data_IF_890067821559
#
_entry.id   IF_890067821559
#
_cell.length_a   1.000
_cell.length_b   1.000
_cell.length_c   1.000
_cell.angle_alpha   90.00
_cell.angle_beta   90.00
_cell.angle_gamma   90.00
#
_symmetry.space_group_name_H-M   'P 1'
#
loop_
_entity.id
_entity.type
_entity.pdbx_description
1 polymer ?
#
# COMPACT_ATOMS: atom_id res chain seq x y z
N UNK A 1 -0.58 -47.21 -11.49
CA UNK A 1 0.12 -45.66 -12.00
C UNK A 1 0.99 -45.43 -11.45
N UNK A 2 1.54 -44.32 -11.80
CA UNK A 2 2.45 -43.16 -11.49
C UNK A 2 1.09 -42.06 -10.22
N UNK A 3 1.16 -41.13 -8.65
CA UNK A 3 0.78 -40.80 -8.51
C UNK A 3 0.36 -39.58 -8.91
N UNK A 4 -0.54 -39.76 -9.28
CA UNK A 4 -1.09 -38.31 -10.46
C UNK A 4 -0.38 -37.05 -9.43
N UNK A 5 0.53 -35.96 -10.67
CA UNK A 5 1.24 -34.91 -10.43
C UNK A 5 0.08 -33.39 -9.25
N UNK A 6 0.85 -32.96 -8.83
CA UNK A 6 0.49 -31.32 -8.53
C UNK A 6 0.25 -30.32 -9.87
N UNK A 7 -0.78 -29.74 -9.48
CA UNK A 7 -1.54 -28.28 -10.29
C UNK A 7 -0.71 -27.26 -9.99
N UNK A 8 -0.26 -26.46 -10.76
CA UNK A 8 -0.31 -24.99 -10.38
C UNK A 8 -1.37 -24.06 -11.60
N UNK A 9 -2.20 -23.57 -11.38
CA UNK A 9 -3.12 -22.69 -12.35
C UNK A 9 -3.13 -21.46 -12.03
N UNK A 10 -2.33 -20.79 -13.07
CA UNK A 10 -1.96 -19.12 -12.92
C UNK A 10 -3.50 -18.48 -13.76
N UNK A 11 -3.52 -17.84 -13.18
CA UNK A 11 -4.81 -16.71 -14.12
C UNK A 11 -4.21 -15.18 -14.12
N UNK A 12 -4.06 -15.17 -15.63
CA UNK A 12 -3.42 -13.84 -16.12
C UNK A 12 -3.87 -12.59 -15.50
N UNK A 13 -3.54 -11.41 -15.56
CA UNK A 13 -4.44 -10.02 -15.75
C UNK A 13 -5.02 -9.68 -16.63
N UNK A 14 -5.96 -8.72 -16.63
CA UNK A 14 -6.59 -8.38 -18.14
C UNK A 14 -5.73 -7.70 -18.85
N UNK A 15 -6.21 -7.70 -20.16
CA UNK A 15 -5.01 -7.59 -21.10
C UNK A 15 -4.38 -8.66 -21.89
N UNK A 16 -4.00 -9.23 -20.69
CA UNK A 16 -2.59 -10.54 -20.98
C UNK A 16 -3.82 -11.51 -21.70
N UNK A 17 -2.69 -12.46 -21.92
CA UNK A 17 -3.03 -14.44 -22.39
C UNK A 17 -2.51 -15.29 -21.09
N UNK A 18 -2.65 -16.27 -21.88
CA UNK A 18 -2.58 -17.48 -21.00
C UNK A 18 -0.71 -17.82 -21.05
N UNK A 19 -0.49 -17.05 -22.43
CA UNK A 19 0.96 -18.02 -23.22
C UNK A 19 1.86 -16.61 -22.74
N UNK A 20 1.41 -15.66 -22.64
CA UNK A 20 2.09 -14.60 -22.35
C UNK A 20 2.44 -14.76 -20.46
N UNK A 21 1.74 -15.12 -19.74
CA UNK A 21 2.11 -15.36 -18.33
C UNK A 21 2.49 -16.82 -17.95
N UNK A 22 2.73 -18.02 -19.15
CA UNK A 22 3.54 -18.83 -19.53
C UNK A 22 4.87 -18.21 -19.67
N UNK A 23 5.24 -17.28 -20.77
CA UNK A 23 6.75 -16.69 -20.92
C UNK A 23 6.92 -15.85 -19.67
N UNK A 24 6.59 -15.81 -18.98
CA UNK A 24 6.51 -14.72 -17.71
C UNK A 24 7.12 -15.54 -16.48
N UNK A 25 6.15 -16.48 -15.81
CA UNK A 25 5.79 -17.36 -15.04
C UNK A 25 6.59 -18.64 -15.25
N UNK A 26 6.37 -19.35 -16.47
CA UNK A 26 7.08 -20.65 -16.86
C UNK A 26 8.62 -21.31 -16.22
N UNK A 27 9.36 -20.41 -16.27
CA UNK A 27 10.75 -20.59 -15.68
C UNK A 27 10.76 -21.15 -14.49
N UNK A 28 9.92 -19.95 -13.61
CA UNK A 28 10.08 -20.42 -12.34
C UNK A 28 9.27 -21.45 -11.71
N UNK A 29 8.50 -22.28 -12.38
CA UNK A 29 7.46 -23.58 -12.32
C UNK A 29 8.12 -24.93 -13.04
N UNK A 30 9.40 -23.89 -13.71
CA UNK A 30 10.32 -25.71 -14.38
C UNK A 30 11.33 -25.98 -13.90
N UNK A 31 11.33 -25.51 -12.23
CA UNK A 31 12.49 -26.29 -11.45
C UNK A 31 12.14 -27.81 -11.28
N UNK A 32 13.60 -27.85 -10.93
CA UNK A 32 13.38 -29.95 -11.29
C UNK A 32 12.72 -30.39 -10.06
N UNK A 33 12.44 -29.73 -8.47
CA UNK A 33 11.70 -30.24 -7.46
C UNK A 33 10.03 -30.01 -7.89
N UNK A 34 9.93 -29.07 -8.42
CA UNK A 34 8.35 -28.69 -9.23
C UNK A 34 8.12 -30.10 -10.62
N UNK A 35 9.13 -30.55 -10.88
CA UNK A 35 8.94 -31.80 -12.33
C UNK A 35 7.79 -32.41 -12.38
N UNK A 36 6.78 -33.12 -10.94
CA UNK A 36 5.99 -33.65 -10.61
C UNK A 36 4.39 -32.71 -10.46
N UNK A 37 4.51 -31.58 -10.77
CA UNK A 37 3.97 -30.36 -10.67
C UNK A 37 3.78 -29.68 -12.31
N UNK A 38 2.56 -30.04 -13.11
CA UNK A 38 1.88 -29.30 -13.88
C UNK A 38 1.38 -28.02 -13.74
N UNK A 39 2.07 -27.14 -14.88
CA UNK A 39 1.43 -25.40 -14.91
C UNK A 39 0.70 -25.44 -16.25
N UNK A 40 -0.62 -24.78 -15.59
CA UNK A 40 -1.34 -24.51 -16.50
C UNK A 40 -1.57 -23.15 -16.67
N UNK A 41 -2.25 -22.09 -18.17
CA UNK A 41 -2.12 -21.33 -18.13
C UNK A 41 -3.27 -20.53 -18.97
N UNK A 42 -4.55 -21.07 -18.30
CA UNK A 42 -5.81 -20.88 -19.31
C UNK A 42 -5.67 -19.45 -19.70
N UNK A 43 -6.31 -19.02 -20.72
CA UNK A 43 -6.75 -17.74 -21.42
C UNK A 43 -8.25 -16.96 -21.60
N UNK A 44 -8.58 -15.72 -20.61
CA UNK A 44 -9.93 -15.63 -20.86
C UNK A 44 -10.58 -15.62 -22.25
N UNK A 45 -12.07 -15.73 -22.25
CA UNK A 45 -12.35 -14.96 -23.03
C UNK A 45 -12.46 -13.41 -23.42
N UNK A 46 -12.62 -13.16 -24.21
CA UNK A 46 -12.25 -11.26 -24.91
C UNK A 46 -13.89 -11.02 -25.06
N UNK A 47 -14.09 -9.35 -23.85
CA UNK A 47 -14.96 -8.89 -23.69
C UNK A 47 -14.91 -7.51 -24.11
N UNK A 48 -16.20 -6.44 -24.12
CA UNK A 48 -15.59 -5.05 -23.89
C UNK A 48 -15.58 -4.43 -22.76
N UNK A 49 -14.49 -3.95 -22.64
CA UNK A 49 -14.47 -3.44 -20.95
C UNK A 49 -14.89 -1.91 -20.46
N UNK A 50 -15.87 -1.45 -19.81
CA UNK A 50 -15.84 -0.12 -19.65
C UNK A 50 -14.73 0.99 -19.13
N UNK A 51 -13.80 0.41 -18.42
CA UNK A 51 -13.09 1.26 -18.31
C UNK A 51 -11.52 1.58 -18.92
N UNK A 52 -11.73 0.45 -20.22
CA UNK A 52 -10.84 1.01 -21.18
C UNK A 52 -11.49 1.70 -22.26
N UNK A 53 -12.65 2.63 -22.20
CA UNK A 53 -13.61 2.84 -22.86
C UNK A 53 -14.09 2.00 -23.80
N UNK A 54 -14.56 0.72 -23.47
CA UNK A 54 -15.43 -0.25 -24.14
C UNK A 54 -14.56 -0.98 -25.41
N UNK A 55 -13.08 -1.15 -24.82
CA UNK A 55 -12.26 -1.99 -25.98
C UNK A 55 -12.51 -3.03 -25.44
N UNK A 56 -12.18 -3.99 -26.59
CA UNK A 56 -12.78 -5.49 -26.71
C UNK A 56 -11.15 -6.49 -26.13
N UNK A 57 -11.34 -6.79 -24.81
CA UNK A 57 -9.77 -6.95 -24.16
C UNK A 57 -10.20 -8.24 -23.57
N UNK A 58 -9.01 -9.52 -23.50
CA UNK A 58 -8.85 -10.32 -22.94
C UNK A 58 -9.11 -10.38 -21.26
N UNK A 59 -10.34 -10.64 -20.53
CA UNK A 59 -10.72 -10.64 -19.36
C UNK A 59 -11.77 -11.31 -18.42
N UNK A 60 -11.23 -11.69 -17.75
CA UNK A 60 -12.32 -12.82 -16.89
C UNK A 60 -13.64 -12.46 -16.17
N UNK A 61 -13.90 -11.09 -16.33
CA UNK A 61 -15.34 -10.47 -15.74
C UNK A 61 -14.79 -8.77 -16.29
N UNK A 62 -16.10 -8.45 -15.88
CA UNK A 62 -15.84 -6.86 -16.12
C UNK A 62 -15.39 -5.83 -15.19
N UNK A 63 -14.26 -4.82 -16.00
CA UNK A 63 -13.35 -3.72 -14.70
C UNK A 63 -14.63 -2.53 -14.95
N UNK A 64 -15.23 -2.33 -14.13
CA UNK A 64 -16.19 -0.82 -14.13
C UNK A 64 -15.39 0.21 -14.17
N UNK A 65 -14.10 0.24 -12.85
CA UNK A 65 -13.40 1.39 -12.87
C UNK A 65 -11.90 0.88 -12.66
N UNK A 66 -10.91 1.56 -12.70
CA UNK A 66 -9.68 2.08 -11.92
C UNK A 66 -9.29 3.42 -12.09
N UNK A 67 -8.24 3.29 -10.97
CA UNK A 67 -7.31 2.43 -9.97
C UNK A 67 -8.61 2.19 -9.16
N UNK A 68 -8.21 1.20 -8.87
CA UNK A 68 -9.17 -0.50 -8.06
C UNK A 68 -8.62 -0.03 -6.71
N UNK A 69 -9.56 0.42 -6.08
CA UNK A 69 -9.63 0.86 -4.88
C UNK A 69 -10.37 -0.51 -3.66
N UNK A 70 -10.50 0.12 -2.74
CA UNK A 70 -10.92 -0.89 -1.39
C UNK A 70 -12.43 -1.15 -0.97
N UNK A 71 -13.02 -0.38 -2.21
CA UNK A 71 -14.23 0.16 -2.34
C UNK A 71 -15.00 -0.87 -3.75
N UNK A 72 -14.15 -0.89 -4.48
CA UNK A 72 -14.21 -1.06 -6.04
C UNK A 72 -15.28 -2.10 -6.19
N UNK A 73 -16.35 -1.77 -6.39
CA UNK A 73 -17.43 -2.75 -6.79
C UNK A 73 -17.32 -3.36 -7.91
N UNK A 74 -17.14 -5.00 -8.00
CA UNK A 74 -17.86 -5.52 -9.56
C UNK A 74 -19.20 -6.10 -9.55
N UNK A 75 -18.94 -6.68 -10.94
CA UNK A 75 -20.09 -7.63 -10.94
C UNK A 75 -20.14 -8.83 -10.28
N UNK A 76 -20.68 -9.11 -9.11
CA UNK A 76 -20.80 -10.18 -8.80
C UNK A 76 -21.25 -11.51 -9.44
N UNK A 77 -22.41 -11.47 -10.25
CA UNK A 77 -22.80 -12.32 -11.67
C UNK A 77 -22.00 -13.10 -12.28
N UNK A 78 -20.49 -11.99 -12.92
CA UNK A 78 -19.75 -12.04 -13.58
C UNK A 78 -18.10 -12.46 -12.78
N UNK A 79 -18.62 -12.31 -12.08
CA UNK A 79 -16.91 -12.82 -10.95
C UNK A 79 -17.47 -14.72 -10.60
N UNK A 80 -18.75 -14.49 -10.46
CA UNK A 80 -19.18 -16.04 -10.57
C UNK A 80 -19.06 -16.97 -11.73
N UNK A 81 -19.28 -16.31 -12.72
CA UNK A 81 -19.42 -16.86 -14.10
C UNK A 81 -17.90 -17.57 -14.21
N UNK A 82 -16.72 -16.28 -14.16
CA UNK A 82 -15.44 -17.05 -14.02
C UNK A 82 -15.26 -17.86 -13.14
N UNK A 83 -15.77 -17.71 -11.78
CA UNK A 83 -15.34 -18.88 -10.62
C UNK A 83 -15.86 -20.16 -11.03
N UNK A 84 -17.42 -20.17 -11.83
CA UNK A 84 -17.19 -21.49 -12.14
C UNK A 84 -16.67 -22.19 -13.26
N UNK A 85 -16.01 -21.42 -14.32
CA UNK A 85 -15.30 -21.82 -15.80
C UNK A 85 -14.41 -22.22 -15.07
N UNK A 86 -13.49 -21.89 -13.74
CA UNK A 86 -12.23 -22.16 -13.28
C UNK A 86 -12.47 -23.60 -11.98
N UNK A 87 -13.91 -23.74 -11.27
CA UNK A 87 -14.31 -24.70 -10.50
C UNK A 87 -14.21 -25.74 -11.78
N UNK A 88 -14.78 -25.83 -13.04
CA UNK A 88 -14.56 -26.57 -13.79
C UNK A 88 -12.66 -27.27 -14.18
N UNK A 89 -12.54 -26.29 -14.16
CA UNK A 89 -10.92 -26.58 -14.44
C UNK A 89 -10.09 -27.89 -13.33
N UNK A 90 -10.57 -27.27 -11.98
CA UNK A 90 -9.97 -27.77 -10.74
C UNK A 90 -11.08 -29.46 -10.42
N UNK A 91 -12.03 -29.22 -10.93
CA UNK A 91 -13.18 -30.23 -10.53
C UNK A 91 -12.15 -31.30 -11.52
N UNK A 92 -12.33 -31.25 -12.93
CA UNK A 92 -11.36 -32.29 -14.37
C UNK A 92 -10.31 -32.50 -13.35
N UNK A 93 -9.37 -32.03 -12.79
CA UNK A 93 -8.34 -32.08 -12.30
C UNK A 93 -8.09 -33.00 -11.04
N UNK A 94 -9.60 -32.92 -10.19
CA UNK A 94 -9.25 -33.83 -9.25
C UNK A 94 -9.69 -35.33 -9.40
N UNK A 95 -10.62 -35.02 -10.70
CA UNK A 95 -11.53 -36.22 -11.32
C UNK A 95 -10.31 -36.99 -11.67
N UNK A 96 -9.24 -36.14 -12.18
CA UNK A 96 -8.11 -37.22 -13.24
C UNK A 96 -7.34 -37.37 -12.23
N UNK A 97 -7.69 -37.40 -10.71
CA UNK A 97 -6.98 -37.96 -9.65
C UNK A 97 -5.73 -37.26 -8.70
N UNK A 98 -5.47 -35.78 -9.35
CA UNK A 98 -4.94 -34.96 -8.52
C UNK A 98 -5.20 -34.67 -7.50
N UNK A 99 -4.75 -34.63 -6.09
CA UNK A 99 -5.25 -34.49 -4.51
C UNK A 99 -5.45 -33.09 -4.66
N UNK A 100 -6.40 -32.79 -3.86
CA UNK A 100 -6.98 -30.80 -4.77
C UNK A 100 -5.50 -30.34 -3.32
N UNK A 101 -5.08 -31.27 -2.13
CA UNK A 101 -4.14 -30.92 -1.47
C UNK A 101 -2.39 -30.38 -1.78
N UNK A 102 -2.79 -30.65 -3.14
CA UNK A 102 -1.28 -30.65 -4.60
C UNK A 102 -1.83 -29.70 -5.98
N UNK A 103 -3.30 -29.05 -5.54
CA UNK A 103 -3.83 -27.71 -6.27
C UNK A 103 -3.25 -26.92 -6.23
N UNK A 104 -3.11 -25.75 -6.25
CA UNK A 104 -2.49 -23.82 -6.29
C UNK A 104 -2.84 -23.65 -7.52
N UNK A 105 -3.95 -22.10 -6.74
CA UNK A 105 -4.39 -21.15 -7.80
C UNK A 105 -3.89 -19.89 -7.45
N UNK A 106 -3.51 -19.62 -8.53
CA UNK A 106 -2.67 -18.55 -8.64
C UNK A 106 -2.82 -17.64 -9.86
N UNK A 107 -2.65 -16.13 -9.20
CA UNK A 107 -2.70 -14.90 -10.76
C UNK A 107 -2.47 -13.83 -10.13
N UNK A 108 -2.40 -12.92 -11.07
CA UNK A 108 -1.93 -11.63 -11.65
C UNK A 108 -3.05 -10.32 -11.37
N UNK A 109 -3.48 -9.41 -10.75
CA UNK A 109 -4.24 -8.45 -10.83
C UNK A 109 -5.62 -9.26 -11.06
N UNK A 110 -6.51 -9.26 -11.96
CA UNK A 110 -7.54 -9.41 -12.02
C UNK A 110 -7.91 -11.09 -12.17
N UNK A 111 -6.69 -11.96 -12.54
CA UNK A 111 -6.58 -13.24 -12.33
C UNK A 111 -6.02 -13.73 -10.85
N UNK A 112 -5.16 -12.84 -10.02
CA UNK A 112 -5.12 -12.85 -8.94
C UNK A 112 -6.43 -12.11 -7.89
N UNK A 113 -7.25 -11.50 -8.06
CA UNK A 113 -8.65 -11.71 -7.46
C UNK A 113 -9.60 -12.54 -8.18
N UNK A 114 -9.71 -13.22 -9.31
CA UNK A 114 -10.20 -14.59 -9.85
C UNK A 114 -9.21 -15.63 -8.51
N UNK A 115 -8.34 -15.55 -8.71
CA UNK A 115 -8.03 -16.60 -7.64
C UNK A 115 -8.25 -17.16 -6.32
N UNK A 116 -8.31 -15.38 -5.89
CA UNK A 116 -8.96 -15.75 -4.22
C UNK A 116 -10.37 -16.21 -4.27
N UNK A 117 -11.45 -15.54 -5.59
CA UNK A 117 -12.64 -15.46 -5.70
C UNK A 117 -12.89 -17.29 -5.30
N UNK A 118 -12.08 -17.78 -6.32
CA UNK A 118 -12.15 -19.53 -7.13
C UNK A 118 -11.85 -20.61 -5.35
N UNK A 119 -11.03 -19.90 -5.15
CA UNK A 119 -10.55 -20.78 -3.69
C UNK A 119 -11.72 -20.49 -2.86
N UNK A 120 -11.85 -19.20 -2.39
CA UNK A 120 -12.77 -19.01 -1.12
C UNK A 120 -14.33 -19.80 -1.31
N UNK A 121 -14.70 -19.87 -2.88
CA UNK A 121 -15.81 -20.63 -2.93
C UNK A 121 -15.70 -22.29 -2.91
N UNK A 122 -14.13 -22.93 -3.74
CA UNK A 122 -14.16 -24.23 -3.82
C UNK A 122 -14.53 -25.22 -2.60
N UNK A 123 -15.45 -25.98 -2.96
CA UNK A 123 -15.64 -26.74 -1.53
C UNK A 123 -14.90 -27.97 -0.95
N UNK A 124 -13.08 -28.12 -1.21
CA UNK A 124 -12.34 -28.52 -1.12
C UNK A 124 -11.19 -27.59 -0.56
N UNK A 125 -10.25 -27.87 0.66
CA UNK A 125 -9.00 -27.37 1.06
C UNK A 125 -8.38 -27.61 -0.11
N UNK A 126 -7.66 -26.28 -0.69
CA UNK A 126 -6.73 -26.44 -1.71
C UNK A 126 -5.25 -26.37 -1.40
N UNK A 127 -4.30 -26.79 -1.87
CA UNK A 127 -2.70 -26.65 -1.70
C UNK A 127 -2.12 -25.22 -1.17
N UNK A 128 -2.83 -24.24 -1.73
CA UNK A 128 -2.92 -22.88 -1.45
C UNK A 128 -3.26 -22.06 -2.84
N UNK A 129 -3.85 -20.66 -2.35
CA UNK A 129 -3.87 -19.68 -2.85
C UNK A 129 -2.59 -18.87 -3.20
N UNK A 130 -2.21 -18.27 -4.49
CA UNK A 130 -1.29 -17.28 -4.60
C UNK A 130 -2.12 -15.85 -5.35
N UNK A 131 -1.82 -14.66 -4.85
CA UNK A 131 -2.48 -13.41 -5.43
C UNK A 131 -0.95 -12.25 -5.02
N UNK A 132 -0.92 -11.89 -6.94
CA UNK A 132 -0.10 -10.88 -6.95
C UNK A 132 -0.80 -9.41 -7.56
N UNK A 133 -0.49 -8.51 -7.20
CA UNK A 133 -1.59 -7.14 -7.27
C UNK A 133 -2.79 -7.62 -7.05
N UNK A 134 -3.35 -8.08 -6.54
CA UNK A 134 -4.79 -8.15 -6.98
C UNK A 134 -5.61 -7.73 -5.70
N UNK A 135 -7.17 -7.99 -5.88
CA UNK A 135 -7.79 -7.55 -4.94
C UNK A 135 -9.11 -8.21 -4.58
N UNK A 136 -9.83 -8.16 -3.71
CA UNK A 136 -11.11 -8.45 -3.00
C UNK A 136 -12.43 -8.16 -4.69
N UNK A 137 -12.85 -9.58 -4.84
CA UNK A 137 -13.80 -8.85 -6.21
C UNK A 137 -15.01 -8.84 -5.96
N UNK A 138 -15.59 -9.26 -4.92
CA UNK A 138 -16.35 -9.41 -3.92
C UNK A 138 -17.03 -8.96 -2.49
N UNK A 139 -18.50 -9.31 -2.35
CA UNK A 139 -19.26 -8.28 -1.20
C UNK A 139 -19.26 -8.61 0.36
N UNK A 140 -19.33 -8.05 1.13
CA UNK A 140 -19.49 -8.60 2.55
C UNK A 140 -20.27 -9.75 2.76
N UNK A 141 -21.76 -9.69 1.91
CA UNK A 141 -22.21 -11.20 2.14
C UNK A 141 -21.71 -12.72 1.27
N UNK A 142 -20.39 -12.12 0.25
CA UNK A 142 -20.01 -13.28 0.48
C UNK A 142 -19.68 -14.29 1.32
N UNK A 143 -18.68 -13.24 2.25
CA UNK A 143 -17.98 -14.29 3.86
C UNK A 143 -19.26 -15.93 4.14
N UNK A 144 -21.00 -15.35 4.20
CA UNK A 144 -21.49 -16.31 4.83
C UNK A 144 -21.28 -17.73 3.22
N UNK A 145 -21.02 -17.64 2.38
CA UNK A 145 -20.94 -18.57 1.42
C UNK A 145 -19.30 -19.68 1.27
N UNK A 146 -18.60 -18.91 2.05
CA UNK A 146 -17.15 -19.53 2.11
C UNK A 146 -17.04 -20.75 3.14
N UNK A 147 -17.13 -22.13 2.75
CA UNK A 147 -17.17 -23.33 2.44
C UNK A 147 -16.01 -23.50 3.90
N UNK A 148 -16.24 -24.15 4.66
CA UNK A 148 -15.27 -24.51 6.09
C UNK A 148 -14.09 -25.44 5.37
N UNK A 149 -13.81 -26.11 4.76
CA UNK A 149 -12.55 -26.56 3.92
C UNK A 149 -11.95 -25.87 3.21
N UNK A 150 -12.28 -24.73 2.28
CA UNK A 150 -11.93 -23.27 1.97
C UNK A 150 -11.11 -22.64 2.69
N UNK A 151 -11.38 -22.18 3.42
CA UNK A 151 -11.02 -21.55 4.82
C UNK A 151 -9.33 -22.09 5.55
N UNK A 152 -9.55 -23.71 4.81
CA UNK A 152 -8.08 -24.06 6.02
C UNK A 152 -6.63 -23.87 4.70
N UNK A 153 -7.23 -23.59 3.08
CA UNK A 153 -6.30 -23.49 1.99
C UNK A 153 -5.61 -22.32 2.35
N UNK A 154 -3.98 -21.94 2.69
CA UNK A 154 -3.02 -20.82 2.81
C UNK A 154 -2.98 -20.29 1.54
N UNK A 155 -3.03 -18.95 1.62
CA UNK A 155 -2.84 -17.88 0.81
C UNK A 155 -1.71 -16.75 0.81
N UNK A 156 -0.58 -16.51 -0.07
CA UNK A 156 0.16 -15.67 0.04
C UNK A 156 -0.25 -14.67 -0.93
N UNK A 157 0.13 -13.21 -0.54
CA UNK A 157 -0.58 -12.09 -1.31
C UNK A 157 0.85 -11.37 -1.45
N UNK A 158 1.29 -10.89 -2.28
CA UNK A 158 2.27 -10.11 -3.02
C UNK A 158 1.63 -8.86 -3.48
N UNK A 159 2.31 -7.60 -3.23
CA UNK A 159 1.48 -6.47 -3.19
C UNK A 159 2.48 -5.22 -3.79
N UNK A 160 3.27 -4.32 -4.44
CA UNK A 160 3.29 -3.04 -4.60
C UNK A 160 2.91 -1.92 -3.86
N UNK A 161 3.74 -0.98 -3.26
CA UNK A 161 3.22 -0.18 -2.07
C UNK A 161 2.93 1.36 -3.03
N UNK A 162 3.72 1.46 -3.89
CA UNK A 162 3.09 2.24 -5.18
C UNK A 162 2.47 1.42 -6.74
N UNK A 163 2.15 0.80 -6.19
CA UNK A 163 0.79 0.22 -7.09
C UNK A 163 -0.29 1.40 -7.37
N UNK A 164 -1.11 1.58 -8.49
CA UNK A 164 -1.57 2.67 -8.92
C UNK A 164 -2.52 2.20 -9.77
N UNK A 165 -2.57 1.16 -10.37
CA UNK A 165 -3.54 0.47 -10.68
C UNK A 165 -4.53 -0.77 -10.34
N UNK A 166 -3.92 -1.07 -8.94
CA UNK A 166 -4.43 -1.96 -8.33
C UNK A 166 -3.78 -1.39 -6.31
N UNK A 167 -4.71 -0.19 -6.22
CA UNK A 167 -4.12 0.34 -5.30
C UNK A 167 -4.04 -0.38 -3.83
N UNK A 168 -2.74 -0.45 -3.01
CA UNK A 168 -2.18 -1.18 -1.89
C UNK A 168 -3.59 -1.28 -0.88
N UNK A 169 -4.53 -0.51 -0.83
CA UNK A 169 -5.56 -0.43 0.31
C UNK A 169 -6.36 -1.71 -0.42
N UNK A 170 -6.74 -2.31 -1.44
CA UNK A 170 -7.61 -3.12 -1.92
C UNK A 170 -6.90 -4.35 -1.87
N UNK A 171 -4.73 -4.40 -1.79
CA UNK A 171 -4.82 -5.76 -0.93
C UNK A 171 -4.83 -5.86 -0.50
N UNK A 172 -4.82 -5.06 0.86
CA UNK A 172 -4.55 -4.67 2.46
C UNK A 172 -5.98 -5.17 2.68
N UNK A 173 -6.93 -4.70 2.58
CA UNK A 173 -8.63 -5.14 2.66
C UNK A 173 -8.58 -6.34 2.09
N UNK A 174 -8.10 -7.34 1.20
CA UNK A 174 -8.35 -8.15 0.87
C UNK A 174 -7.77 -9.27 1.97
N UNK A 175 -6.52 -9.22 2.86
CA UNK A 175 -5.96 -9.45 3.83
C UNK A 175 -6.61 -9.72 4.99
N UNK A 176 -7.37 -8.68 5.22
CA UNK A 176 -7.84 -8.16 6.24
C UNK A 176 -9.09 -9.04 6.33
N UNK A 177 -10.05 -9.40 5.23
CA UNK A 177 -11.19 -10.09 4.88
C UNK A 177 -10.50 -11.73 5.26
N UNK A 178 -9.71 -12.18 4.33
CA UNK A 178 -9.56 -13.17 4.45
C UNK A 178 -9.02 -13.29 6.63
N UNK A 179 -8.36 -12.81 7.02
CA UNK A 179 -8.45 -12.66 8.60
C UNK A 179 -9.69 -12.47 9.29
N UNK A 180 -10.33 -11.76 8.61
CA UNK A 180 -11.82 -12.28 9.18
C UNK A 180 -12.94 -13.29 9.71
N UNK A 181 -12.17 -14.06 8.05
CA UNK A 181 -12.85 -15.61 7.66
C UNK A 181 -12.32 -16.59 8.61
N UNK A 182 -10.75 -15.76 8.96
CA UNK A 182 -10.21 -17.78 9.31
C UNK A 182 -9.08 -18.24 8.42
N UNK A 183 -8.75 -17.51 7.74
CA UNK A 183 -8.22 -18.35 6.29
C UNK A 183 -6.60 -17.84 6.34
N UNK A 184 -5.35 -18.61 7.13
CA UNK A 184 -4.31 -18.17 6.93
C UNK A 184 -3.46 -17.74 5.34
N UNK A 185 -3.63 -16.03 5.84
CA UNK A 185 -3.00 -15.55 4.87
C UNK A 185 -1.71 -14.73 5.65
N UNK A 186 -0.80 -14.88 4.42
CA UNK A 186 0.59 -14.32 3.81
C UNK A 186 0.58 -13.01 3.60
N UNK A 187 0.91 -12.00 3.82
CA UNK A 187 1.34 -10.55 2.62
C UNK A 187 2.49 -9.98 3.00
N UNK A 188 2.72 -9.72 1.69
CA UNK A 188 4.10 -9.20 1.55
C UNK A 188 4.25 -7.92 0.76
N UNK A 189 4.28 -6.84 0.90
CA UNK A 189 4.66 -5.75 0.77
C UNK A 189 6.09 -5.01 0.31
N UNK A 190 6.02 -4.41 -1.02
CA UNK A 190 7.18 -4.11 -1.82
C UNK A 190 7.14 -2.89 -1.58
N UNK A 191 7.90 -1.85 -0.90
CA UNK A 191 7.97 -0.45 -0.89
C UNK A 191 7.92 0.26 -2.77
N UNK A 192 8.45 -0.29 -3.45
CA UNK A 192 9.06 0.96 -4.52
C UNK A 192 7.73 0.05 -5.83
N UNK A 193 7.49 -0.96 -5.71
CA UNK A 193 6.75 -1.58 -6.21
C UNK A 193 5.40 -0.84 -6.69
N UNK A 194 5.54 -1.02 -8.23
CA UNK A 194 4.11 -0.65 -8.90
C UNK A 194 3.28 -2.06 -9.21
N UNK A 195 2.59 -1.93 -10.19
CA UNK A 195 1.66 -2.73 -11.30
C UNK A 195 2.11 -3.68 -11.98
N UNK A 196 3.29 -4.34 -11.32
CA UNK A 196 4.34 -5.04 -12.30
C UNK A 196 5.07 -6.75 -11.27
N UNK A 197 5.13 -7.67 -11.88
CA UNK A 197 5.95 -8.82 -10.90
C UNK A 197 7.05 -8.19 -11.06
N UNK A 198 7.87 -8.69 -10.07
CA UNK A 198 9.62 -8.99 -10.07
C UNK A 198 10.21 -9.94 -9.26
N UNK A 199 11.63 -10.40 -10.14
CA UNK A 199 12.10 -11.58 -10.16
C UNK A 199 11.88 -12.22 -8.46
N UNK A 200 12.17 -11.24 -6.89
CA UNK A 200 11.92 -11.38 -5.61
C UNK A 200 10.86 -12.50 -5.48
N UNK A 201 9.47 -11.59 -5.85
CA UNK A 201 8.04 -12.42 -5.33
C UNK A 201 8.21 -13.65 -6.42
N UNK A 202 8.74 -13.74 -7.41
CA UNK A 202 8.67 -15.43 -8.35
C UNK A 202 9.31 -16.33 -7.75
N UNK A 203 10.46 -15.72 -7.16
CA UNK A 203 11.60 -16.85 -6.02
C UNK A 203 10.75 -17.15 -4.94
N UNK A 204 10.60 -16.25 -4.87
CA UNK A 204 9.52 -16.33 -2.87
C UNK A 204 8.58 -17.54 -2.94
N UNK A 205 7.43 -17.41 -4.01
CA UNK A 205 6.50 -18.18 -5.37
C UNK A 205 6.79 -19.28 -5.36
N UNK A 206 7.69 -19.68 -6.19
CA UNK A 206 8.71 -21.20 -5.93
C UNK A 206 8.54 -21.76 -4.82
N UNK A 207 9.27 -20.83 -3.92
CA UNK A 207 9.65 -21.72 -2.82
C UNK A 207 8.84 -22.20 -1.89
N UNK A 208 7.26 -20.65 -1.40
CA UNK A 208 6.41 -21.55 -0.78
C UNK A 208 5.74 -22.74 -1.76
N UNK A 209 5.73 -22.99 -3.06
CA UNK A 209 4.40 -24.20 -3.40
C UNK A 209 5.44 -25.62 -3.25
N UNK A 210 7.15 -25.48 -3.39
CA UNK A 210 8.14 -26.64 -2.84
C UNK A 210 7.98 -26.83 -1.02
N UNK A 211 7.78 -26.22 -0.19
CA UNK A 211 7.61 -26.15 1.09
C UNK A 211 6.10 -26.33 1.49
N UNK A 212 5.23 -26.30 0.77
CA UNK A 212 3.74 -27.04 0.82
C UNK A 212 3.60 -28.55 -0.04
N UNK A 213 4.30 -28.62 -0.91
CA UNK A 213 4.45 -30.27 -1.54
C UNK A 213 5.32 -31.04 -0.85
N UNK A 214 6.05 -30.70 0.12
CA UNK A 214 7.10 -31.63 1.23
C UNK A 214 6.39 -31.76 2.03
N UNK A 215 5.56 -30.89 2.64
CA UNK A 215 4.94 -30.87 4.02
C UNK A 215 3.69 -32.60 3.16
N UNK A 216 3.50 -32.14 2.73
CA UNK A 216 2.46 -33.48 1.95
C UNK A 216 2.85 -34.78 2.78
N UNK A 217 4.18 -35.26 2.93
CA UNK A 217 4.70 -36.96 3.51
C UNK A 217 5.21 -36.62 5.33
N UNK A 218 4.49 -36.60 5.94
CA UNK A 218 4.55 -37.39 6.84
C UNK A 218 5.35 -37.93 8.10
N UNK A 219 5.34 -38.09 9.11
CA UNK A 219 4.99 -37.53 10.43
C UNK A 219 5.73 -37.29 11.38
N UNK A 220 5.08 -37.13 12.68
CA UNK A 220 4.09 -36.58 13.35
C UNK A 220 4.33 -34.71 14.35
N UNK A 221 3.29 -34.88 14.48
CA UNK A 221 3.23 -32.76 15.63
C UNK A 221 4.30 -33.39 16.90
N UNK A 222 5.16 -32.83 16.82
CA UNK A 222 5.89 -32.42 18.45
C UNK A 222 6.72 -31.47 18.29
N UNK A 223 6.90 -30.53 19.11
CA UNK A 223 8.13 -29.90 19.84
C UNK A 223 8.49 -28.29 18.54
N UNK A 224 7.80 -27.40 19.35
CA UNK A 224 8.33 -26.11 18.30
C UNK A 224 9.61 -25.89 18.95
N UNK A 225 10.22 -25.16 18.33
CA UNK A 225 11.30 -23.95 18.52
C UNK A 225 11.18 -22.46 18.47
N UNK A 226 11.66 -21.37 19.43
CA UNK A 226 11.47 -20.33 19.19
C UNK A 226 10.36 -19.42 19.01
N UNK A 227 9.72 -18.45 20.26
CA UNK A 227 8.99 -18.00 20.38
C UNK A 227 9.28 -16.40 20.09
N UNK A 228 9.46 -15.89 19.03
CA UNK A 228 10.15 -14.77 18.67
C UNK A 228 10.19 -13.90 17.34
N UNK A 229 9.31 -14.19 16.72
CA UNK A 229 8.46 -13.51 15.15
C UNK A 229 7.39 -13.88 15.08
N UNK A 230 6.30 -13.59 15.88
CA UNK A 230 4.86 -12.71 14.85
C UNK A 230 4.39 -11.89 16.05
N UNK A 231 4.20 -10.77 16.18
CA UNK A 231 3.28 -9.43 16.70
C UNK A 231 1.98 -9.62 16.29
N UNK A 232 1.05 -9.94 17.32
CA UNK A 232 -0.26 -10.10 16.57
C UNK A 232 -0.81 -8.67 16.28
N UNK A 233 -1.74 -7.88 15.55
CA UNK A 233 -2.25 -6.80 15.75
C UNK A 233 -3.59 -7.47 15.01
N UNK A 234 -5.27 -6.16 16.04
CA UNK A 234 -6.33 -6.53 15.09
C UNK A 234 -6.97 -4.81 14.46
N UNK A 235 -7.31 -5.45 13.32
CA UNK A 235 -8.62 -5.22 12.78
C UNK A 235 -10.26 -3.87 13.38
N UNK A 236 -10.11 -2.58 13.19
CA UNK A 236 -10.44 -1.50 13.74
C UNK A 236 -10.37 -0.70 12.33
N UNK A 237 -10.97 -0.55 10.93
CA UNK A 237 -10.76 0.42 10.25
C UNK A 237 -12.10 0.25 9.05
N UNK A 238 -12.84 -0.73 9.25
CA UNK A 238 -13.63 -1.04 8.44
C UNK A 238 -15.16 -0.44 7.98
N UNK A 239 -15.30 0.76 8.23
CA UNK A 239 -16.73 1.58 8.47
C UNK A 239 -16.81 2.93 7.85
N UNK A 240 -15.33 3.67 7.54
CA UNK A 240 -15.41 5.15 6.86
C UNK A 240 -15.68 5.16 5.72
N UNK A 241 -15.41 4.65 4.44
CA UNK A 241 -14.35 5.34 3.05
C UNK A 241 -15.50 5.67 2.72
N UNK A 242 -16.94 5.18 3.00
CA UNK A 242 -18.08 5.80 1.75
C UNK A 242 -18.58 6.96 1.33
N UNK A 243 -17.58 8.13 1.82
CA UNK A 243 -17.88 9.28 0.97
C UNK A 243 -16.88 10.34 0.40
N UNK A 244 -16.32 9.59 -0.65
CA UNK A 244 -15.37 10.49 -1.83
C UNK A 244 -15.86 9.59 -3.27
N UNK A 245 -16.48 10.42 -3.78
CA UNK A 245 -16.49 9.73 -5.02
C UNK A 245 -16.50 10.74 -6.21
N UNK A 246 -15.90 11.39 -6.81
CA UNK A 246 -15.82 12.73 -8.06
C UNK A 246 -14.39 12.66 -8.90
N UNK A 247 -14.02 12.99 -9.59
CA UNK A 247 -12.96 13.86 -10.10
C UNK A 247 -11.50 13.41 -9.52
N UNK A 248 -10.55 13.33 -10.48
CA UNK A 248 -9.95 13.15 -11.67
C UNK A 248 -9.61 11.68 -12.53
N UNK A 249 -9.61 12.18 -13.97
CA UNK A 249 -8.62 11.23 -14.60
C UNK A 249 -7.81 12.08 -15.50
N UNK A 250 -6.29 11.66 -15.11
CA UNK A 250 -5.21 12.20 -16.05
C UNK A 250 -4.03 11.52 -15.89
N UNK A 251 -2.83 11.33 -17.39
CA UNK A 251 -1.75 10.73 -16.88
C UNK A 251 -0.49 11.29 -16.65
N UNK A 252 0.35 10.78 -16.60
CA UNK A 252 1.92 10.88 -16.71
C UNK A 252 2.56 11.39 -15.29
N UNK A 253 4.32 11.36 -15.45
CA UNK A 253 4.91 11.52 -13.96
C UNK A 253 4.64 13.39 -13.82
N UNK A 254 3.70 13.92 -13.80
CA UNK A 254 3.12 15.62 -13.72
C UNK A 254 3.15 15.76 -12.17
N UNK A 255 3.34 15.15 -11.14
CA UNK A 255 3.30 15.57 -9.92
C UNK A 255 4.78 15.44 -8.80
N UNK A 256 5.44 15.03 -9.03
CA UNK A 256 6.76 14.87 -8.21
C UNK A 256 7.52 16.29 -8.85
N UNK A 257 7.26 16.94 -10.40
CA UNK A 257 7.93 18.17 -10.81
C UNK A 257 7.88 19.04 -10.32
N UNK A 258 5.88 19.72 -10.63
CA UNK A 258 5.56 20.64 -9.59
C UNK A 258 6.22 21.25 -8.48
N UNK A 259 6.04 20.33 -7.76
CA UNK A 259 6.66 20.10 -6.04
C UNK A 259 7.85 20.62 -6.30
N UNK A 260 9.28 19.38 -6.97
CA UNK A 260 10.11 20.03 -7.16
C UNK A 260 10.73 21.35 -7.53
N UNK A 261 9.57 21.35 -8.65
CA UNK A 261 10.19 23.33 -9.10
C UNK A 261 9.49 24.28 -8.29
N UNK A 262 8.55 24.02 -7.81
CA UNK A 262 7.87 25.27 -6.95
C UNK A 262 8.62 25.05 -5.23
N UNK A 263 9.01 23.89 -4.99
CA UNK A 263 10.41 24.13 -3.89
C UNK A 263 11.69 24.87 -4.45
N UNK A 264 12.57 24.85 -5.36
CA UNK A 264 13.34 24.96 -6.19
C UNK A 264 13.25 26.55 -6.68
N UNK A 265 12.09 27.34 -6.88
CA UNK A 265 11.07 28.13 -7.02
C UNK A 265 11.53 29.33 -5.84
N UNK A 266 11.18 28.90 -4.48
CA UNK A 266 11.23 29.30 -3.05
C UNK A 266 12.39 29.74 -2.97
N UNK A 267 13.66 28.85 -3.17
CA UNK A 267 14.88 28.53 -2.93
C UNK A 267 15.76 29.84 -3.57
N UNK A 268 14.95 30.02 -4.94
CA UNK A 268 15.78 30.68 -6.32
C UNK A 268 15.19 31.91 -5.69
N UNK A 269 14.16 32.67 -5.21
CA UNK A 269 13.43 33.47 -5.29
C UNK A 269 14.12 34.18 -4.25
N UNK A 270 15.22 34.52 -3.83
CA UNK A 270 15.95 35.59 -2.26
C UNK A 270 17.37 35.15 -3.02
N UNK A 271 18.03 35.01 -3.89
CA UNK A 271 19.58 35.49 -4.39
C UNK A 271 19.83 35.50 -5.60
N UNK A 272 20.31 37.21 -5.70
CA UNK A 272 20.93 37.81 -6.78
C UNK A 272 22.36 37.52 -6.59
N UNK A 273 22.84 37.24 -8.18
CA UNK A 273 23.83 36.65 -8.97
C UNK A 273 25.20 37.52 -8.74
N UNK A 274 25.82 37.42 -7.33
CA UNK A 274 27.21 38.03 -6.74
C UNK A 274 28.00 36.96 -6.56
N UNK A 275 28.92 37.35 -7.77
CA UNK A 275 30.68 36.41 -7.92
C UNK A 275 30.90 36.22 -6.84
N UNK A 276 30.87 35.55 -5.52
CA UNK A 276 31.95 35.99 -4.33
C UNK A 276 32.44 34.42 -4.12
N UNK A 277 33.32 33.96 -3.40
CA UNK A 277 33.40 32.56 -2.77
C UNK A 277 32.67 32.68 -1.47
N UNK A 278 31.74 31.36 -1.13
CA UNK A 278 31.35 32.35 0.35
C UNK A 278 31.93 31.64 1.66
N UNK A 279 32.44 32.67 2.15
CA UNK A 279 32.98 32.63 3.49
C UNK A 279 32.36 31.24 4.58
N UNK A 280 32.51 31.02 5.76
CA UNK A 280 31.75 29.50 5.97
C UNK A 280 30.67 30.37 6.63
N UNK A 281 30.56 31.90 7.06
CA UNK A 281 29.03 32.29 7.59
C UNK A 281 28.10 32.28 6.51
N UNK A 282 28.65 32.82 5.22
CA UNK A 282 27.79 32.43 4.56
C UNK A 282 27.34 31.21 3.80
N UNK A 283 27.89 30.14 3.63
CA UNK A 283 28.06 28.68 3.94
C UNK A 283 26.71 28.08 4.73
N UNK A 284 27.10 28.57 5.73
CA UNK A 284 25.92 28.21 6.91
C UNK A 284 24.50 28.93 6.68
N UNK A 285 24.41 30.49 6.29
CA UNK A 285 23.16 31.13 6.06
C UNK A 285 22.08 30.44 4.31
N UNK A 286 23.28 29.35 3.78
CA UNK A 286 22.63 28.94 2.22
C UNK A 286 22.28 27.15 2.52
N UNK A 287 22.33 27.17 3.35
CA UNK A 287 22.17 25.71 4.32
C UNK A 287 20.45 25.46 4.47
N UNK A 288 19.78 24.58 3.81
CA UNK A 288 18.20 24.30 3.83
C UNK A 288 18.75 22.81 4.81
N UNK A 289 17.02 22.37 5.55
CA UNK A 289 17.13 21.32 6.53
C UNK A 289 15.78 20.87 5.75
N UNK A 290 15.62 19.82 5.24
CA UNK A 290 13.99 19.24 5.73
C UNK A 290 13.86 17.91 6.04
N UNK A 291 13.22 18.04 7.26
CA UNK A 291 12.68 16.99 8.27
C UNK A 291 11.38 16.10 7.40
N UNK A 292 11.75 14.58 7.45
CA UNK A 292 10.52 14.00 7.12
C UNK A 292 9.72 12.95 7.99
N UNK A 293 8.55 13.02 7.86
CA UNK A 293 7.84 12.19 9.10
C UNK A 293 7.18 11.26 8.24
N UNK A 294 7.19 9.81 9.01
CA UNK A 294 7.05 8.59 8.55
C UNK A 294 5.04 8.48 8.23
N UNK A 295 4.71 7.65 7.55
CA UNK A 295 3.47 6.80 8.43
C UNK A 295 3.21 6.01 9.45
N UNK A 296 1.73 6.14 9.53
CA UNK A 296 1.48 5.24 11.22
C UNK A 296 2.24 4.14 10.56
N UNK A 297 2.55 2.51 11.58
CA UNK A 297 2.89 1.90 11.16
C UNK A 297 4.95 1.69 11.05
N UNK A 298 5.43 2.34 10.23
CA UNK A 298 6.64 2.72 9.19
C UNK A 298 7.37 3.36 10.62
N UNK A 299 8.46 3.56 9.46
CA UNK A 299 10.15 4.48 10.35
C UNK A 299 10.96 5.48 9.86
N UNK A 300 11.16 6.22 10.40
CA UNK A 300 12.19 7.00 9.44
C UNK A 300 13.32 6.55 8.95
N UNK A 301 14.41 5.59 8.87
CA UNK A 301 15.13 4.54 8.45
C UNK A 301 14.56 4.02 6.60
N UNK A 302 13.37 3.87 6.94
CA UNK A 302 12.97 3.03 6.20
C UNK A 302 12.51 4.49 4.86
N UNK A 303 12.28 5.48 5.15
CA UNK A 303 12.07 6.67 4.55
C UNK A 303 13.00 7.59 3.69
N UNK A 304 14.27 7.04 4.45
CA UNK A 304 16.06 7.96 4.20
C UNK A 304 15.93 7.38 2.50
N UNK A 305 15.56 6.55 1.82
CA UNK A 305 15.70 6.69 0.63
C UNK A 305 14.87 7.78 -0.45
N UNK A 306 13.94 8.54 0.21
CA UNK A 306 13.32 9.32 -0.42
C UNK A 306 14.00 10.69 -0.54
N UNK A 307 14.84 11.05 -0.28
CA UNK A 307 16.15 12.03 -0.35
C UNK A 307 16.89 12.29 -1.73
N UNK A 308 16.71 10.70 -2.24
CA UNK A 308 17.21 10.56 -3.51
C UNK A 308 16.41 11.56 -4.88
N UNK A 309 14.94 11.42 -4.55
CA UNK A 309 14.74 11.76 -5.68
C UNK A 309 14.19 13.53 -5.66
N UNK A 310 15.15 14.11 -4.76
CA UNK A 310 15.28 15.54 -4.76
C UNK A 310 17.03 15.73 -5.60
N UNK A 311 16.78 15.58 -6.56
CA UNK A 311 17.96 15.40 -7.71
C UNK A 311 18.50 17.05 -8.01
N UNK A 312 17.76 18.11 -7.73
CA UNK A 312 17.95 19.10 -8.04
C UNK A 312 18.79 20.03 -7.19
N UNK A 313 19.86 21.01 -8.26
CA UNK A 313 21.40 21.44 -7.04
C UNK A 313 20.96 22.23 -6.03
N UNK A 314 19.77 22.72 -5.98
CA UNK A 314 19.07 23.53 -4.88
C UNK A 314 19.28 22.78 -3.41
N UNK A 315 18.81 21.10 -3.24
CA UNK A 315 19.06 20.44 -2.27
C UNK A 315 20.64 19.60 -2.23
N UNK A 316 21.51 20.31 -2.83
CA UNK A 316 23.04 19.76 -2.20
C UNK A 316 23.47 19.78 -1.45
N UNK A 317 23.13 20.78 -0.76
CA UNK A 317 22.94 21.19 0.75
C UNK A 317 22.54 21.17 1.96
N UNK A 318 21.33 20.13 1.48
CA UNK A 318 20.54 20.47 2.78
C UNK A 318 20.58 19.33 3.49
N UNK A 319 20.34 19.48 4.79
CA UNK A 319 20.37 18.41 5.85
C UNK A 319 19.42 17.88 5.87
N UNK A 320 19.23 16.73 6.30
CA UNK A 320 18.02 15.65 6.14
C UNK A 320 17.88 15.07 7.11
N UNK A 321 16.56 14.82 7.97
CA UNK A 321 16.22 14.71 9.20
C UNK A 321 15.40 13.29 9.07
N UNK A 322 15.18 11.87 9.48
CA UNK A 322 13.99 10.76 9.29
C UNK A 322 14.01 10.26 11.23
N UNK A 323 13.19 11.40 11.81
CA UNK A 323 13.03 10.35 12.25
C UNK A 323 11.90 9.46 12.79
N UNK A 324 11.76 8.30 14.24
CA UNK A 324 10.87 7.65 14.08
C UNK A 324 9.95 7.79 15.34
N UNK A 325 8.63 7.38 15.00
CA UNK A 325 7.71 7.51 16.25
C UNK A 325 8.01 6.76 16.93
N UNK A 326 7.59 7.23 18.32
CA UNK A 326 7.83 5.85 19.35
C UNK A 326 6.84 4.82 19.52
N UNK A 327 6.90 3.64 19.25
CA UNK A 327 6.03 2.54 19.71
C UNK A 327 5.16 2.90 20.81
N UNK A 328 3.74 3.05 20.00
CA UNK A 328 2.33 2.97 21.17
C UNK A 328 1.44 2.93 20.56
N UNK A 329 0.33 2.11 21.49
CA UNK A 329 -0.84 1.24 21.15
C UNK A 329 -1.46 2.27 20.62
N UNK A 330 -2.13 1.70 19.01
CA UNK A 330 -3.32 2.41 18.29
C UNK A 330 -4.35 2.17 18.10
N UNK A 331 -5.31 3.21 18.93
CA UNK A 331 -7.05 2.25 18.83
C UNK A 331 -7.65 1.93 17.70
N UNK A 332 -7.31 2.75 16.56
CA UNK A 332 -8.00 2.01 15.20
C UNK A 332 -7.36 0.74 14.73
N UNK A 333 -6.00 0.28 15.73
CA UNK A 333 -5.40 -1.32 15.66
C UNK A 333 -6.12 -1.74 16.52
N UNK A 334 -6.86 -1.45 17.20
CA UNK A 334 -6.90 -2.13 18.99
C UNK A 334 -6.54 -2.06 19.90
N UNK A 335 -5.73 -1.05 19.89
CA UNK A 335 -4.41 -0.76 20.70
C UNK A 335 -2.84 -1.71 20.58
N UNK A 336 -3.12 -2.38 19.33
CA UNK A 336 -1.95 -2.48 18.96
C UNK A 336 -0.71 -1.57 18.85
N UNK A 337 0.42 -1.85 19.15
CA UNK A 337 1.67 -1.39 19.44
C UNK A 337 2.34 -1.38 17.79
N UNK A 338 2.74 -0.16 17.64
CA UNK A 338 3.43 -0.01 16.19
C UNK A 338 3.91 1.77 16.41
N UNK A 339 5.05 1.98 15.55
CA UNK A 339 5.51 3.53 15.79
C UNK A 339 4.30 3.86 15.43
N UNK A 340 4.15 5.64 16.41
CA UNK A 340 2.92 5.94 15.97
C UNK A 340 3.54 7.34 16.23
N UNK A 341 3.13 8.52 15.44
CA UNK A 341 3.21 9.73 16.31
C UNK A 341 2.06 10.24 17.45
N UNK A 342 0.91 9.40 17.15
CA UNK A 342 -0.13 9.97 17.97
C UNK A 342 -1.03 9.35 17.43
N UNK A 343 -2.01 8.64 18.69
CA UNK A 343 -3.24 7.99 18.98
C UNK A 343 -4.07 8.54 17.46
N UNK A 344 -4.65 7.15 16.80
CA UNK A 344 -5.66 7.38 15.94
C UNK A 344 -6.86 6.24 16.43
N UNK A 345 -8.11 7.22 16.65
CA UNK A 345 -9.09 6.42 17.48
C UNK A 345 -10.13 5.87 16.18
N UNK A 346 -9.91 6.46 14.61
CA UNK A 346 -10.94 5.62 13.86
C UNK A 346 -10.11 6.01 12.47
N UNK A 347 -10.08 5.11 12.08
CA UNK A 347 -9.53 5.40 10.09
C UNK A 347 -10.60 4.78 9.50
N UNK A 348 -10.72 4.81 7.89
CA UNK A 348 -10.42 6.33 7.48
C UNK A 348 -10.92 7.47 8.28
N UNK A 349 -10.50 8.54 8.10
CA UNK A 349 -11.06 10.19 9.27
C UNK A 349 -11.72 11.11 8.49
N UNK A 350 -12.68 11.47 9.09
CA UNK A 350 -13.45 12.61 9.18
C UNK A 350 -13.05 14.08 10.01
N UNK A 351 -13.62 14.87 9.52
CA UNK A 351 -14.08 15.99 10.09
C UNK A 351 -14.78 15.79 11.50
N UNK A 352 -15.98 15.01 11.58
CA UNK A 352 -16.23 14.65 13.12
C UNK A 352 -15.49 13.75 13.71
N UNK A 353 -14.08 13.03 13.15
CA UNK A 353 -13.65 12.09 13.64
C UNK A 353 -12.65 12.32 15.41
N UNK A 354 -12.74 11.44 16.56
CA UNK A 354 -12.07 11.85 17.55
C UNK A 354 -10.76 12.30 17.52
N UNK A 355 -10.48 13.48 17.88
CA UNK A 355 -9.04 14.02 17.50
C UNK A 355 -8.20 14.07 18.44
N UNK A 356 -6.96 13.34 18.86
CA UNK A 356 -6.20 12.84 19.56
C UNK A 356 -5.11 14.49 20.26
N UNK A 357 -5.55 15.59 20.12
CA UNK A 357 -5.33 16.72 20.49
C UNK A 357 -4.08 16.92 21.66
N UNK A 358 -4.03 16.18 22.34
CA UNK A 358 -3.10 15.81 23.63
C UNK A 358 -1.62 15.65 23.18
N UNK A 359 -1.79 13.95 22.23
CA UNK A 359 -1.14 13.61 21.04
C UNK A 359 -0.53 14.04 20.15
N UNK A 360 -1.35 14.90 19.23
CA UNK A 360 -0.63 15.66 18.40
C UNK A 360 0.32 16.59 18.80
N UNK A 361 -0.21 17.47 19.85
CA UNK A 361 0.21 18.44 20.43
C UNK A 361 1.14 17.88 21.16
N UNK A 362 1.77 17.28 21.85
CA UNK A 362 3.08 16.36 22.01
C UNK A 362 4.18 15.99 21.14
N UNK A 363 2.87 15.40 19.89
CA UNK A 363 4.06 15.34 18.78
C UNK A 363 4.75 16.19 18.12
N UNK A 364 3.85 17.33 18.24
CA UNK A 364 4.39 18.95 17.78
C UNK A 364 5.94 19.29 18.86
N UNK A 365 5.76 18.83 19.48
CA UNK A 365 6.60 19.42 20.65
C UNK A 365 7.66 18.48 20.38
N UNK A 366 8.26 17.15 19.78
CA UNK A 366 8.91 16.65 19.38
C UNK A 366 9.36 17.08 18.11
N UNK A 367 8.75 17.35 17.29
CA UNK A 367 9.11 18.03 15.99
C UNK A 367 9.66 19.53 15.83
N UNK A 368 9.23 19.93 16.80
CA UNK A 368 9.52 21.19 17.70
C UNK A 368 11.27 21.73 17.91
N UNK A 369 11.37 20.62 18.72
CA UNK A 369 12.50 20.85 19.50
C UNK A 369 13.68 19.95 18.33
N UNK A 370 13.58 19.20 17.38
CA UNK A 370 14.31 18.86 16.02
C UNK A 370 14.45 20.41 15.36
N UNK A 371 13.57 20.69 15.27
CA UNK A 371 13.35 22.37 14.26
C UNK A 371 14.38 23.57 15.23
N UNK A 372 13.96 23.83 16.20
CA UNK A 372 14.79 24.67 17.51
C UNK A 372 16.08 24.04 17.50
N UNK A 373 16.15 22.96 17.59
CA UNK A 373 17.91 22.48 16.99
C UNK A 373 18.28 22.68 16.35
N UNK A 374 17.84 22.50 15.07
CA UNK A 374 18.45 23.27 13.89
C UNK A 374 18.70 24.48 13.49
N UNK A 375 17.59 25.24 14.55
CA UNK A 375 17.38 26.78 14.39
C UNK A 375 18.99 26.86 15.28
N UNK A 376 19.26 26.63 16.53
CA UNK A 376 20.14 26.36 17.36
C UNK A 376 21.93 26.34 16.51
N UNK A 377 21.75 25.53 16.00
CA UNK A 377 22.99 24.96 15.39
C UNK A 377 23.14 25.77 14.08
N UNK A 378 21.84 27.07 13.71
CA UNK A 378 22.53 28.01 12.98
C UNK A 378 21.63 28.25 11.00
N UNK A 379 21.00 26.94 11.28
CA UNK A 379 19.86 27.34 9.77
C UNK A 379 18.92 28.27 10.01
N UNK A 380 18.75 29.22 9.40
CA UNK A 380 17.45 29.85 9.29
C UNK A 380 16.12 29.16 9.25
N UNK A 381 14.70 30.14 9.68
CA UNK A 381 13.60 29.06 10.18
C UNK A 381 13.18 29.06 8.43
N UNK A 382 13.25 30.19 7.80
CA UNK A 382 12.73 30.05 6.64
C UNK A 382 13.59 29.44 5.56
N UNK A 383 14.59 28.24 5.89
CA UNK A 383 15.47 27.55 5.09
C UNK A 383 15.16 26.04 5.18
N UNK A 384 13.94 25.71 6.57
CA UNK A 384 13.48 24.87 7.31
C UNK A 384 12.44 24.37 6.75
N UNK A 385 12.01 23.10 5.93
CA UNK A 385 10.72 22.44 5.40
C UNK A 385 10.20 21.09 6.42
N UNK A 386 9.41 20.89 6.38
CA UNK A 386 8.90 20.17 7.35
C UNK A 386 7.55 19.17 6.27
N UNK A 387 8.40 18.18 5.69
CA UNK A 387 7.19 17.16 4.90
C UNK A 387 6.79 16.00 5.87
N UNK A 388 5.78 15.07 5.00
CA UNK A 388 5.48 13.56 5.79
C UNK A 388 4.13 13.17 4.78
N UNK A 389 3.84 11.59 5.40
CA UNK A 389 3.10 11.14 4.62
C UNK A 389 2.35 10.21 5.30
N UNK A 390 1.17 10.79 4.76
CA UNK A 390 -0.17 9.97 6.15
C UNK A 390 -0.12 11.07 7.54
N UNK A 391 -0.29 9.37 8.58
CA UNK A 391 -0.29 10.33 9.69
C UNK A 391 1.44 11.48 9.59
N UNK A 392 2.27 11.21 9.57
CA UNK A 392 3.24 12.31 9.59
C UNK A 392 3.06 13.48 8.91
N UNK A 393 2.21 13.77 8.20
CA UNK A 393 1.54 14.59 6.53
C UNK A 393 0.46 15.38 7.50
N UNK A 394 -0.47 14.94 8.51
CA UNK A 394 -1.23 15.61 9.38
C UNK A 394 -0.27 15.70 10.30
N UNK A 395 0.78 15.22 10.98
CA UNK A 395 2.09 15.76 11.88
C UNK A 395 1.96 17.13 11.37
N UNK A 396 2.68 16.81 10.00
CA UNK A 396 3.56 18.03 9.64
C UNK A 396 2.32 19.44 9.54
N UNK A 397 1.44 19.20 8.90
CA UNK A 397 0.15 20.52 9.02
C UNK A 397 0.25 21.16 10.21
N UNK A 398 -0.04 20.16 11.57
CA UNK A 398 -0.30 20.73 13.07
C UNK A 398 1.40 21.29 13.60
N UNK A 399 2.51 20.55 13.08
CA UNK A 399 3.97 21.11 13.02
C UNK A 399 4.31 22.66 12.89
N UNK A 400 3.45 22.83 11.56
CA UNK A 400 4.03 24.14 10.68
C UNK A 400 3.36 25.23 10.87
N UNK A 401 1.80 24.98 11.52
CA UNK A 401 1.08 25.66 11.53
C UNK A 401 1.33 26.38 13.30
N UNK A 402 1.96 25.57 13.86
CA UNK A 402 2.18 26.12 15.59
C UNK A 402 3.23 26.82 15.68
N UNK A 403 4.03 26.48 14.90
CA UNK A 403 5.70 26.78 15.03
C UNK A 403 6.26 28.48 15.34
N UNK A 404 6.43 28.82 16.18
CA UNK A 404 6.51 30.24 16.29
C UNK A 404 7.43 31.22 15.71
N UNK A 405 7.99 30.60 14.51
CA UNK A 405 8.67 31.69 13.62
C UNK A 405 8.16 31.31 12.29
N UNK A 406 8.72 31.64 11.20
CA UNK A 406 7.89 31.03 9.85
C UNK A 406 8.77 30.10 9.34
N UNK A 407 8.20 29.16 8.84
CA UNK A 407 9.51 28.42 8.40
C UNK A 407 9.39 28.48 6.44
N UNK A 408 10.33 27.57 5.75
CA UNK A 408 10.09 28.09 4.65
C UNK A 408 9.30 27.28 3.76
N UNK A 409 8.63 26.24 4.35
CA UNK A 409 7.56 25.54 4.08
C UNK A 409 7.25 24.10 4.37
N UNK A 410 5.73 23.80 4.18
CA UNK A 410 6.06 22.08 4.44
C UNK A 410 4.83 21.43 3.86
N UNK A 411 5.26 20.11 3.20
CA UNK A 411 5.13 19.25 2.26
C UNK A 411 3.40 18.05 3.12
N UNK A 412 2.04 18.17 2.80
CA UNK A 412 2.06 17.02 3.04
C UNK A 412 0.97 16.35 2.14
N UNK A 413 1.71 14.69 2.42
CA UNK A 413 1.12 13.64 1.77
C UNK A 413 0.25 13.04 2.01
N UNK A 414 -1.06 12.81 1.52
CA UNK A 414 -2.45 12.19 2.06
C UNK A 414 -2.33 12.29 3.63
N UNK A 415 -2.25 13.30 3.93
CA UNK A 415 -2.42 13.70 5.46
C UNK A 415 -3.83 14.48 5.74
N UNK A 416 -4.42 14.64 6.56
CA UNK A 416 -5.61 15.60 7.46
C UNK A 416 -5.40 16.65 8.41
N UNK A 417 -6.56 17.10 8.40
CA UNK A 417 -6.05 18.00 10.00
C UNK A 417 -5.98 17.41 11.27
N UNK A 418 -5.62 17.32 12.22
CA UNK A 418 -5.44 16.51 13.28
C UNK A 418 -5.94 16.98 14.71
N UNK A 419 -6.86 18.63 14.04
CA UNK A 419 -6.53 19.30 15.36
C UNK A 419 -8.05 20.16 15.24
N UNK A 420 -8.30 20.33 16.19
CA UNK A 420 -9.92 21.74 16.04
C UNK A 420 -10.13 22.91 16.19
N UNK A 421 -10.89 23.95 16.85
CA UNK A 421 -10.96 25.04 17.01
C UNK A 421 -9.42 25.35 18.22
N UNK A 422 -10.34 25.07 19.14
CA UNK A 422 -9.03 24.93 20.80
C UNK A 422 -7.34 24.91 19.81
N UNK A 423 -6.78 24.88 19.07
CA UNK A 423 -5.53 24.77 18.26
C UNK A 423 -5.29 25.85 17.41
N UNK A 424 -6.60 25.77 15.89
CA UNK A 424 -6.58 26.93 15.35
C UNK A 424 -6.48 28.40 16.07
N UNK A 425 -7.05 28.54 17.08
CA UNK A 425 -6.38 29.84 17.82
C UNK A 425 -5.44 29.89 18.56
N UNK A 426 -4.54 28.83 18.44
CA UNK A 426 -3.07 28.66 18.90
C UNK A 426 -2.07 28.86 17.85
N UNK A 427 -3.13 29.23 16.72
CA UNK A 427 -1.97 29.49 15.50
C UNK A 427 -1.90 30.89 15.29
N UNK A 428 0.34 31.05 15.29
CA UNK A 428 0.58 32.42 15.38
C UNK A 428 -0.02 33.28 14.00
N UNK A 429 -0.04 34.75 14.56
CA UNK A 429 -0.05 35.30 13.15
C UNK A 429 1.26 36.06 12.31
N UNK A 430 2.36 35.01 12.92
CA UNK A 430 3.07 35.28 11.56
C UNK A 430 3.44 33.76 11.00
N UNK A 431 2.89 32.35 11.46
CA UNK A 431 2.46 31.13 10.94
C UNK A 431 1.62 31.25 9.85
N UNK A 432 0.90 32.29 9.89
CA UNK A 432 -0.24 32.93 8.87
C UNK A 432 0.21 33.46 7.54
N UNK A 433 1.89 33.96 7.84
CA UNK A 433 3.03 33.91 6.45
C UNK A 433 3.57 33.19 6.06
N UNK A 434 3.58 31.92 6.40
CA UNK A 434 4.54 31.07 5.01
C UNK A 434 3.65 31.36 4.24
N UNK A 435 4.64 30.90 2.87
CA UNK A 435 4.76 30.53 1.67
C UNK A 435 4.15 29.67 1.66
N UNK A 436 2.67 28.87 2.28
CA UNK A 436 2.62 27.90 2.58
C UNK A 436 1.78 27.42 0.93
N UNK A 437 2.90 26.13 0.54
CA UNK A 437 3.17 25.47 -0.47
C UNK A 437 1.58 24.18 -0.12
N UNK A 438 1.10 24.53 0.39
CA UNK A 438 -0.23 23.10 0.69
C UNK A 438 -0.47 23.17 -0.78
N UNK A 439 0.25 22.12 -1.95
CA UNK A 439 -0.44 22.08 -3.10
C UNK A 439 -1.23 20.55 -2.30
N UNK A 440 -2.46 21.34 -2.16
CA UNK A 440 -3.52 20.27 -1.72
C UNK A 440 -4.02 19.55 -2.97
N UNK A 441 -3.23 17.88 -2.73
CA UNK A 441 -3.61 17.05 -3.91
C UNK A 441 -5.28 16.35 -3.32
N UNK A 442 -6.28 17.10 -4.10
CA UNK A 442 -7.60 17.29 -3.99
C UNK A 442 -8.41 16.20 -4.87
N UNK A 443 -8.17 14.86 -4.72
CA UNK A 443 -9.62 14.04 -4.70
C UNK A 443 -10.65 14.89 -4.39
N UNK A 444 -12.05 15.19 -4.70
CA UNK A 444 -12.58 16.41 -4.67
C UNK A 444 -13.37 15.66 -3.38
N UNK A 445 -13.85 16.78 -2.40
CA UNK A 445 -15.26 16.03 -2.19
C UNK A 445 -16.08 17.22 -2.32
N UNK A 446 -17.44 16.78 -2.69
CA UNK A 446 -18.38 17.98 -3.77
C UNK A 446 -19.39 18.71 -2.35
N UNK A 447 -20.16 19.95 -2.63
CA UNK A 447 -20.77 20.20 -2.18
C UNK A 447 -20.70 21.57 -1.48
N UNK A 448 -21.29 22.98 -1.71
CA UNK A 448 -21.43 24.13 -1.35
C UNK A 448 -22.07 23.88 0.06
N UNK A 449 -22.10 24.89 1.18
CA UNK A 449 -22.60 26.12 1.61
C UNK A 449 -22.04 26.89 2.32
N UNK A 450 -22.81 28.03 2.23
CA UNK A 450 -22.76 29.64 2.86
C UNK A 450 -20.92 29.95 3.57
#
# INVERSE_FOLDING_TARGET
MAPAGGLVLWLHGSGQTGEESRAQVGPYLSAPELASVRSSFPTAPTAPIPCYGGEVITAWFGIPEVPITAKSVRDEKEVLRAVERVHEMLDREVAAGTSPSKIFVCGLSQGGALALATVLLYPKTLGGCVVFSGSLPLSKSFAERVPTEARKTPVVWFHGMADGVVLFEAGHAGCAFLQELGVPCEFKAYPTLGHTLVDEELQYFQQWIKDRLSQGTCVPATSLPDKERCLKQPKIFSKFIEKKKEIYDLDDNSLIVPFLFSLAASLRRRAPPSQLVPTPMAAARSRSFVLWLHGLGDSGPANEPIRTFFSAAEFRLTKWAFPSAPDSPVSCNHGAVMPSWFDIHELPISSGSPQHEIGVLKAVENVHAVIDKEVADGIHPENIFVCGFSQGGALTLASVLLYPKTLGGGAVFSGWVPFGSSITERISPKARKVDSIVEHFRLQLCGHME
#
